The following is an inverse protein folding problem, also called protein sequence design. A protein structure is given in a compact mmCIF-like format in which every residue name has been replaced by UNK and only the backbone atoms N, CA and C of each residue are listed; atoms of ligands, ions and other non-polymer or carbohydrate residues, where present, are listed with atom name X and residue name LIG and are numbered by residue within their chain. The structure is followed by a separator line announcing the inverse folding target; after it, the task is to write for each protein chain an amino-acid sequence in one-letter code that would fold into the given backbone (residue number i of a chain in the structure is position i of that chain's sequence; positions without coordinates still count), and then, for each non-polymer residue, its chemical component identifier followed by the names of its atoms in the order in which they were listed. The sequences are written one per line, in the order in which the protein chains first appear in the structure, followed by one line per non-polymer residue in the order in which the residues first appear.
data_IF_185098809535
#
_entry.id   IF_185098809535
#
_cell.length_a   1.000
_cell.length_b   1.000
_cell.length_c   1.000
_cell.angle_alpha   90.00
_cell.angle_beta   90.00
_cell.angle_gamma   90.00
#
_symmetry.space_group_name_H-M   'P 1'
#
loop_
_entity.id
_entity.type
_entity.pdbx_description
1 polymer ?
#
# COMPACT_ATOMS: atom_id res chain seq x y z
N UNK A 1 45.85 27.07 11.36
CA UNK A 1 44.34 26.72 12.13
C UNK A 1 43.73 25.33 11.98
N UNK A 2 43.30 25.04 12.77
CA UNK A 2 42.53 23.56 12.65
C UNK A 2 41.32 23.60 12.08
N UNK A 3 40.95 22.49 11.33
CA UNK A 3 40.01 22.37 10.81
C UNK A 3 38.60 22.21 11.68
N UNK A 4 37.48 22.61 11.33
CA UNK A 4 36.46 22.75 12.17
C UNK A 4 36.23 20.74 12.74
N UNK A 5 36.06 19.57 11.85
CA UNK A 5 36.30 18.34 12.23
C UNK A 5 37.14 18.17 13.38
N UNK A 6 38.50 18.89 13.53
CA UNK A 6 39.18 18.66 14.56
C UNK A 6 38.89 18.82 15.85
N UNK A 7 37.92 19.97 16.31
CA UNK A 7 37.74 20.69 17.56
C UNK A 7 36.37 19.97 17.78
N UNK A 8 35.76 19.05 17.11
CA UNK A 8 34.58 17.71 17.11
C UNK A 8 35.20 16.62 17.82
N UNK A 9 36.34 16.11 17.17
CA UNK A 9 36.80 15.05 17.24
C UNK A 9 36.77 13.91 18.57
N UNK A 10 36.39 14.85 19.64
CA UNK A 10 36.39 13.87 20.97
C UNK A 10 35.02 13.94 20.94
N UNK A 11 34.12 14.66 20.75
CA UNK A 11 32.48 14.02 20.64
C UNK A 11 32.36 12.65 19.49
N UNK A 12 33.21 12.83 18.63
CA UNK A 12 33.00 11.41 17.91
C UNK A 12 33.34 10.33 18.70
N UNK A 13 34.41 10.27 18.94
CA UNK A 13 35.46 9.53 19.70
C UNK A 13 34.29 9.18 21.41
N UNK A 14 33.94 10.36 21.78
CA UNK A 14 32.56 9.55 23.02
C UNK A 14 31.46 9.02 22.19
N UNK A 15 31.02 9.19 21.01
CA UNK A 15 29.57 8.77 20.44
C UNK A 15 29.91 7.36 20.07
N UNK A 16 31.01 7.52 19.10
CA UNK A 16 31.81 5.72 18.82
C UNK A 16 32.11 4.91 20.19
N UNK A 17 32.46 5.48 21.24
CA UNK A 17 32.98 4.51 22.64
C UNK A 17 31.31 3.84 23.14
N UNK A 18 30.11 5.19 22.88
CA UNK A 18 28.72 4.84 23.46
C UNK A 18 28.25 3.69 22.94
N UNK A 19 28.41 3.92 21.09
CA UNK A 19 27.71 2.55 20.09
C UNK A 19 28.94 1.62 20.35
N UNK A 20 29.91 1.35 20.91
CA UNK A 20 30.52 -0.45 21.03
C UNK A 20 30.17 -0.48 22.29
N UNK A 21 30.07 0.43 23.54
CA UNK A 21 29.66 -0.27 25.10
C UNK A 21 28.21 -0.89 24.77
N UNK A 22 27.10 0.31 24.25
CA UNK A 22 25.51 -0.38 23.66
C UNK A 22 25.67 -1.63 22.69
N UNK A 23 26.23 -1.35 21.65
CA UNK A 23 26.92 -3.03 20.86
C UNK A 23 26.84 -4.18 21.72
N UNK A 24 28.10 -3.95 22.78
CA UNK A 24 28.26 -5.05 23.63
C UNK A 24 27.85 -5.05 24.74
N UNK A 25 26.44 -4.94 24.68
CA UNK A 25 25.44 -4.93 26.16
C UNK A 25 26.06 -4.35 28.04
N UNK A 26 27.14 -3.48 27.52
CA UNK A 26 27.37 -3.02 28.46
C UNK A 26 27.30 -1.65 29.48
N UNK A 27 26.11 -1.26 28.87
CA UNK A 27 25.61 0.31 28.96
C UNK A 27 25.31 0.29 30.83
N UNK A 28 26.10 0.88 31.41
CA UNK A 28 25.66 0.70 32.74
C UNK A 28 25.17 2.32 32.91
N UNK A 29 25.47 3.68 32.17
CA UNK A 29 25.42 4.97 32.86
C UNK A 29 24.31 5.22 32.83
N UNK A 30 22.94 5.87 32.92
CA UNK A 30 22.19 6.23 32.87
C UNK A 30 22.23 7.37 31.98
N UNK A 31 20.46 7.80 31.03
CA UNK A 31 20.60 8.09 29.79
C UNK A 31 20.64 9.88 29.71
N UNK A 32 20.76 9.97 31.22
CA UNK A 32 20.74 11.67 31.62
C UNK A 32 22.50 12.03 32.00
N UNK A 33 23.04 10.70 32.27
CA UNK A 33 24.43 10.98 32.31
C UNK A 33 25.45 11.17 31.31
N UNK A 34 25.01 10.72 30.38
CA UNK A 34 25.15 10.31 28.77
C UNK A 34 24.84 11.68 27.87
N UNK A 35 23.57 12.46 27.98
CA UNK A 35 23.10 13.28 27.54
C UNK A 35 23.88 14.17 27.77
N UNK A 36 24.27 14.65 28.97
CA UNK A 36 24.86 15.41 30.08
C UNK A 36 26.22 15.77 29.43
N UNK A 37 26.84 14.57 29.58
CA UNK A 37 27.89 14.29 29.08
C UNK A 37 28.37 14.70 27.19
N UNK A 38 27.72 14.59 26.63
CA UNK A 38 27.56 14.81 25.58
C UNK A 38 27.24 16.23 25.21
N UNK A 39 26.46 16.76 25.76
CA UNK A 39 26.20 18.66 25.82
C UNK A 39 27.66 19.04 25.72
N UNK A 40 28.34 18.66 27.19
CA UNK A 40 29.30 19.46 28.05
C UNK A 40 30.60 19.28 26.46
N UNK A 41 30.44 18.15 25.73
CA UNK A 41 31.37 18.12 25.14
C UNK A 41 31.05 19.07 23.90
N UNK A 42 30.40 18.85 23.04
CA UNK A 42 29.75 19.57 22.21
C UNK A 42 30.42 21.35 22.36
N UNK A 43 29.37 21.50 23.76
CA UNK A 43 29.55 23.47 24.40
C UNK A 43 31.41 23.29 23.83
N UNK A 44 32.02 22.33 24.93
CA UNK A 44 33.80 22.66 24.22
C UNK A 44 33.93 22.66 23.10
N UNK A 45 33.80 21.84 22.16
CA UNK A 45 33.80 21.61 20.78
C UNK A 45 33.42 23.07 20.15
N UNK A 46 32.46 23.46 20.31
CA UNK A 46 32.06 24.90 19.72
C UNK A 46 32.54 25.95 20.56
N UNK A 47 33.39 25.81 21.69
CA UNK A 47 34.17 27.30 22.19
C UNK A 47 35.59 27.31 21.76
N UNK A 48 36.14 26.01 21.44
CA UNK A 48 37.35 26.01 21.24
C UNK A 48 37.62 26.05 19.61
N UNK A 49 36.53 25.39 18.96
CA UNK A 49 36.72 25.90 17.29
C UNK A 49 36.20 27.71 17.60
N UNK A 50 35.39 28.59 18.24
CA UNK A 50 35.23 29.64 17.85
C UNK A 50 36.16 30.76 18.51
N UNK A 51 37.27 30.14 19.45
CA UNK A 51 38.55 30.95 19.85
C UNK A 51 39.97 30.37 18.77
N UNK A 52 39.77 29.69 17.68
CA UNK A 52 40.51 29.43 16.81
C UNK A 52 39.92 30.16 15.56
N UNK A 53 38.95 31.07 15.56
CA UNK A 53 38.46 31.90 14.63
C UNK A 53 37.23 31.50 13.87
N UNK A 54 36.50 30.04 13.92
CA UNK A 54 35.73 29.78 13.45
C UNK A 54 34.55 30.55 13.11
N UNK A 55 33.31 30.51 12.47
CA UNK A 55 32.17 31.62 12.69
C UNK A 55 31.57 30.81 13.34
N UNK A 56 30.43 31.10 14.51
CA UNK A 56 29.74 30.37 15.31
C UNK A 56 28.75 29.79 14.17
N UNK A 57 28.16 30.52 13.26
CA UNK A 57 26.95 29.52 12.43
C UNK A 57 27.67 28.35 12.13
N UNK A 58 29.01 28.15 11.45
CA UNK A 58 29.75 27.19 11.01
C UNK A 58 29.83 25.80 12.50
N UNK A 59 30.33 26.67 13.63
CA UNK A 59 30.31 25.61 14.71
C UNK A 59 28.49 25.26 15.60
N UNK A 60 27.86 26.02 15.75
CA UNK A 60 26.43 25.60 15.19
C UNK A 60 25.71 24.09 14.26
N UNK A 61 26.18 24.64 13.11
CA UNK A 61 25.90 23.88 12.32
C UNK A 61 26.41 22.30 12.58
N UNK A 62 27.54 22.34 13.02
CA UNK A 62 28.71 20.55 13.07
C UNK A 62 27.60 20.36 14.51
N UNK A 63 27.33 21.00 15.60
CA UNK A 63 26.68 20.67 16.97
C UNK A 63 25.76 20.29 16.73
N UNK A 64 24.80 20.49 15.65
CA UNK A 64 23.33 19.94 14.95
C UNK A 64 23.92 18.66 14.24
N UNK A 65 24.64 18.13 13.91
CA UNK A 65 24.63 17.06 13.34
C UNK A 65 25.22 16.06 14.26
N UNK A 66 25.94 16.43 15.30
CA UNK A 66 26.58 15.23 16.27
C UNK A 66 25.54 15.49 17.33
N UNK A 67 24.69 15.95 17.68
CA UNK A 67 23.30 16.24 18.68
C UNK A 67 23.11 15.09 17.89
N UNK A 68 22.37 14.84 17.14
CA UNK A 68 21.65 14.50 15.79
C UNK A 68 21.74 12.76 15.49
N UNK A 69 23.20 12.84 15.64
CA UNK A 69 24.01 11.43 15.33
C UNK A 69 24.27 10.63 17.13
N UNK A 70 24.31 11.45 18.35
CA UNK A 70 24.35 11.22 19.64
C UNK A 70 22.79 10.78 19.75
N UNK A 71 22.27 10.91 19.47
CA UNK A 71 20.45 10.80 19.78
C UNK A 71 20.36 9.30 19.07
N UNK A 72 20.22 9.20 17.92
CA UNK A 72 20.49 8.63 16.76
C UNK A 72 21.14 7.15 17.81
N UNK A 73 22.22 7.51 18.33
CA UNK A 73 22.54 6.32 18.97
C UNK A 73 22.07 5.81 20.25
N UNK A 74 22.20 6.79 21.05
CA UNK A 74 21.07 6.51 22.13
C UNK A 74 19.75 5.48 21.39
N UNK A 75 19.04 6.10 20.65
CA UNK A 75 17.18 5.11 19.87
C UNK A 75 17.80 4.37 19.54
N UNK A 76 19.16 3.68 19.54
CA UNK A 76 19.11 2.26 19.07
C UNK A 76 19.37 1.50 20.52
N UNK A 77 19.20 1.67 21.74
CA UNK A 77 19.11 1.09 22.86
C UNK A 77 17.72 1.33 23.76
N UNK A 78 16.83 0.28 23.69
CA UNK A 78 15.94 0.35 24.75
C UNK A 78 16.26 1.32 26.10
N UNK A 79 17.10 0.78 26.79
CA UNK A 79 17.64 1.24 27.86
C UNK A 79 18.06 2.74 27.99
N UNK A 80 18.09 3.53 26.77
CA UNK A 80 18.11 5.15 26.73
C UNK A 80 16.87 5.76 26.30
N UNK A 81 15.70 5.30 26.11
CA UNK A 81 14.58 5.88 25.62
C UNK A 81 13.84 6.33 26.79
N UNK A 82 14.05 5.99 27.60
CA UNK A 82 13.45 6.50 28.69
C UNK A 82 14.79 6.95 30.01
N UNK A 83 14.38 8.50 30.58
CA UNK A 83 15.02 8.95 31.21
C UNK A 83 15.76 10.14 30.83
N UNK A 84 15.84 10.54 29.95
CA UNK A 84 16.28 12.25 29.32
C UNK A 84 15.90 12.74 28.24
N UNK A 85 15.87 14.11 27.83
CA UNK A 85 15.63 14.50 27.09
C UNK A 85 15.98 14.80 26.24
N UNK A 86 16.16 14.55 24.76
CA UNK A 86 17.12 14.04 23.97
C UNK A 86 17.51 15.19 23.23
N UNK A 87 19.03 15.43 22.81
CA UNK A 87 19.89 16.53 22.27
C UNK A 87 19.04 17.64 21.47
N UNK A 88 18.62 17.08 20.88
CA UNK A 88 18.20 17.75 19.50
C UNK A 88 17.18 18.69 20.18
N UNK A 89 16.45 18.15 21.06
CA UNK A 89 14.82 19.14 21.88
C UNK A 89 15.73 19.93 22.75
N UNK A 90 16.83 19.87 23.23
CA UNK A 90 17.69 20.49 24.67
C UNK A 90 18.59 21.62 24.06
N UNK A 91 19.08 21.15 22.31
CA UNK A 91 20.08 22.15 22.02
C UNK A 91 19.23 22.70 21.23
N UNK A 92 18.50 22.22 20.42
CA UNK A 92 18.02 23.19 18.88
C UNK A 92 16.17 22.90 18.84
N UNK A 93 16.02 22.44 20.03
CA UNK A 93 13.98 23.01 19.85
C UNK A 93 13.32 22.25 18.49
N UNK A 94 14.14 20.89 18.41
CA UNK A 94 13.50 19.88 17.68
C UNK A 94 13.44 18.75 18.26
N UNK A 95 12.23 17.45 17.51
CA UNK A 95 12.28 16.18 17.63
C UNK A 95 12.46 15.47 16.17
N UNK A 96 12.52 16.38 14.72
CA UNK A 96 12.68 15.80 13.94
C UNK A 96 14.31 15.61 13.33
N UNK A 97 15.28 15.87 13.78
CA UNK A 97 16.75 16.10 13.82
C UNK A 97 17.07 15.17 12.55
N UNK A 98 16.73 13.38 12.59
CA UNK A 98 16.97 12.78 11.63
C UNK A 98 16.70 13.25 10.12
N UNK A 99 15.53 13.65 10.02
CA UNK A 99 14.80 14.47 9.06
C UNK A 99 15.68 15.76 8.66
N UNK A 100 15.77 16.29 9.53
CA UNK A 100 16.23 18.05 9.03
C UNK A 100 18.22 17.54 8.66
N UNK A 101 18.43 16.34 9.47
CA UNK A 101 20.30 16.50 9.43
C UNK A 101 20.04 16.35 7.57
N UNK A 102 19.54 15.80 6.70
CA UNK A 102 19.86 15.52 5.34
C UNK A 102 19.40 16.98 4.37
N UNK A 103 18.61 17.74 4.93
CA UNK A 103 18.18 18.99 5.01
C UNK A 103 19.15 19.77 4.78
N UNK A 104 20.04 20.30 6.39
CA UNK A 104 20.62 20.89 6.40
C UNK A 104 21.57 20.91 5.99
N UNK A 105 22.33 19.20 5.42
CA UNK A 105 23.57 19.07 4.62
C UNK A 105 23.29 19.38 3.00
N UNK A 106 22.33 19.22 2.45
CA UNK A 106 22.11 19.44 1.25
C UNK A 106 21.85 21.21 1.27
N UNK A 107 21.68 22.30 2.20
CA UNK A 107 21.54 23.61 2.05
C UNK A 107 22.95 24.06 2.10
N UNK A 108 23.87 23.19 2.51
CA UNK A 108 24.90 23.72 3.05
C UNK A 108 25.42 24.48 1.32
N UNK A 109 26.31 25.63 1.71
CA UNK A 109 26.76 25.89 0.42
C UNK A 109 28.46 25.96 0.36
N UNK A 110 29.00 26.31 -0.68
CA UNK A 110 30.64 25.95 -0.87
C UNK A 110 31.59 26.19 0.25
N UNK A 111 30.98 27.85 0.83
CA UNK A 111 32.22 28.30 2.16
C UNK A 111 31.88 27.05 3.54
N UNK A 112 30.67 26.46 3.64
CA UNK A 112 30.39 25.45 4.34
C UNK A 112 31.60 24.15 4.23
N UNK A 113 31.93 24.10 4.00
CA UNK A 113 32.87 22.64 3.29
C UNK A 113 33.62 22.46 4.67
N UNK A 114 33.92 22.86 5.83
CA UNK A 114 34.38 22.20 6.46
C UNK A 114 33.20 21.75 7.68
N UNK A 115 31.94 23.10 7.17
CA UNK A 115 30.85 21.69 8.47
C UNK A 115 29.90 20.53 7.76
N UNK A 116 29.96 20.80 6.22
CA UNK A 116 30.05 19.18 5.73
C UNK A 116 30.82 18.30 5.97
N UNK A 117 32.38 18.57 5.80
CA UNK A 117 33.12 17.70 6.22
C UNK A 117 32.45 16.67 8.29
N UNK A 118 31.97 17.61 9.01
CA UNK A 118 31.63 17.09 9.91
C UNK A 118 30.20 16.53 10.09
N UNK A 119 29.34 16.75 8.95
CA UNK A 119 28.48 15.62 8.73
C UNK A 119 28.62 14.77 7.76
N UNK A 120 29.93 14.65 6.96
CA UNK A 120 30.34 13.62 5.96
C UNK A 120 31.00 12.70 7.17
N UNK A 121 31.52 12.69 8.38
CA UNK A 121 32.19 12.20 9.16
C UNK A 121 30.73 11.68 9.76
N UNK A 122 29.85 12.41 10.19
CA UNK A 122 29.29 11.47 11.25
C UNK A 122 28.32 10.29 10.24
N UNK A 123 27.96 10.38 8.97
CA UNK A 123 27.66 9.40 7.90
C UNK A 123 28.55 8.03 7.88
N UNK A 124 29.74 8.62 8.02
CA UNK A 124 31.14 7.52 8.08
C UNK A 124 31.16 6.84 9.26
N UNK A 125 30.79 7.62 10.38
CA UNK A 125 30.73 6.53 11.73
C UNK A 125 29.03 5.75 11.46
N UNK A 126 27.95 5.81 10.85
CA UNK A 126 26.96 5.07 10.87
C UNK A 126 25.36 5.65 11.08
N UNK A 127 25.85 6.99 11.21
CA UNK A 127 24.31 7.89 11.26
C UNK A 127 23.34 7.52 9.92
N UNK A 128 22.50 7.15 10.27
CA UNK A 128 21.46 6.69 8.81
C UNK A 128 20.49 7.94 8.86
N UNK A 129 19.36 8.51 10.01
CA UNK A 129 18.44 9.26 9.85
C UNK A 129 17.17 8.43 8.94
N UNK A 130 16.92 9.35 8.33
CA UNK A 130 15.76 9.24 7.45
C UNK A 130 15.44 7.62 6.56
N UNK A 131 16.86 7.21 6.47
CA UNK A 131 17.36 6.40 5.48
C UNK A 131 17.43 4.48 6.23
N UNK A 132 16.92 4.74 7.70
CA UNK A 132 16.97 3.84 8.60
C UNK A 132 16.58 2.53 7.76
N UNK A 133 15.95 2.22 6.71
CA UNK A 133 15.75 0.92 6.43
C UNK A 133 16.36 0.49 5.08
N UNK A 134 17.78 1.24 4.99
CA UNK A 134 18.62 0.63 3.65
C UNK A 134 19.88 0.30 4.68
N UNK A 135 20.04 -1.25 3.96
CA UNK A 135 21.24 -2.06 3.99
C UNK A 135 22.35 -1.85 3.37
N UNK A 136 23.64 -0.98 3.24
CA UNK A 136 24.68 -0.95 2.94
C UNK A 136 24.92 0.22 2.07
N UNK A 137 26.01 0.42 1.12
CA UNK A 137 26.14 1.76 0.54
C UNK A 137 25.36 1.76 -0.88
N UNK A 138 24.71 0.63 -1.45
CA UNK A 138 24.32 0.53 -2.52
C UNK A 138 22.79 1.60 -2.76
N UNK A 139 22.20 2.15 -1.60
CA UNK A 139 21.17 2.80 -1.51
C UNK A 139 21.69 4.62 -2.06
N UNK A 140 20.25 4.91 -1.57
CA UNK A 140 20.54 6.43 -1.48
C UNK A 140 21.16 7.21 -0.72
N UNK A 141 21.57 6.28 0.65
CA UNK A 141 22.50 7.06 1.53
C UNK A 141 24.08 6.71 1.22
N UNK A 142 24.19 5.48 -0.01
CA UNK A 142 25.98 5.06 -0.03
C UNK A 142 25.70 6.30 -1.40
N UNK A 143 24.81 6.89 -2.42
CA UNK A 143 24.60 8.35 -3.12
C UNK A 143 24.75 9.78 -2.80
N UNK A 144 24.43 9.60 -1.37
CA UNK A 144 24.47 10.84 -0.71
C UNK A 144 25.95 10.73 -0.31
N UNK A 145 26.58 9.94 0.06
CA UNK A 145 27.57 9.68 0.56
C UNK A 145 28.52 10.21 -0.56
N UNK A 146 28.58 9.37 -1.72
CA UNK A 146 29.48 9.59 -2.95
C UNK A 146 29.20 11.38 -3.06
N UNK A 147 28.26 12.11 -3.68
CA UNK A 147 27.73 12.97 -3.61
C UNK A 147 28.58 13.88 -3.11
N UNK A 148 28.17 13.70 -1.60
CA UNK A 148 28.52 14.74 -0.79
C UNK A 148 30.75 14.53 -0.52
N UNK A 149 30.75 13.62 -0.74
CA UNK A 149 32.56 13.07 -0.47
C UNK A 149 33.15 13.68 -2.01
N UNK A 150 32.59 14.07 -2.84
CA UNK A 150 33.39 14.73 -4.16
C UNK A 150 33.58 16.20 -3.51
N UNK A 151 32.89 16.98 -2.85
CA UNK A 151 32.07 18.26 -2.31
C UNK A 151 33.17 18.79 -1.22
N UNK A 152 34.04 17.47 -0.52
CA UNK A 152 35.01 17.68 0.92
C UNK A 152 36.26 18.64 0.06
N UNK A 153 36.27 19.57 1.03
CA UNK A 153 37.63 20.18 1.04
C UNK A 153 38.87 19.01 0.40
N UNK A 154 38.60 17.62 0.99
CA UNK A 154 40.16 16.60 0.89
C UNK A 154 38.78 15.56 0.72
N UNK A 155 38.87 15.38 -0.36
CA UNK A 155 37.68 14.07 -1.28
C UNK A 155 38.69 12.70 -0.66
N UNK A 156 37.94 12.09 -0.56
CA UNK A 156 38.05 10.57 -0.10
C UNK A 156 38.62 9.97 -0.77
N UNK A 157 39.05 9.26 -0.90
CA UNK A 157 40.17 8.35 -1.95
C UNK A 157 39.19 7.19 -2.42
N UNK A 158 38.93 7.05 -3.97
CA UNK A 158 37.95 5.99 -4.42
C UNK A 158 38.30 4.64 -4.45
N UNK A 159 37.30 4.03 -3.46
CA UNK A 159 37.91 2.81 -2.84
C UNK A 159 38.00 2.32 -4.52
N UNK A 160 37.79 2.20 -5.53
CA UNK A 160 37.55 1.61 -6.51
C UNK A 160 39.18 1.69 -7.36
N UNK A 161 39.79 2.80 -7.23
CA UNK A 161 40.70 3.19 -7.41
C UNK A 161 42.27 2.97 -6.76
N UNK A 162 41.83 2.63 -5.51
CA UNK A 162 42.96 2.25 -4.19
C UNK A 162 44.04 0.86 -4.91
N UNK A 163 43.74 0.45 -5.88
CA UNK A 163 44.41 -0.86 -6.09
C UNK A 163 45.36 -0.19 -7.67
N UNK A 164 45.13 0.65 -7.87
CA UNK A 164 45.05 1.22 -9.15
C UNK A 164 46.82 2.64 -8.25
N UNK A 165 45.99 3.49 -7.67
CA UNK A 165 46.88 4.49 -6.62
C UNK A 165 47.93 4.11 -5.94
N UNK A 166 49.12 4.20 -6.12
CA UNK A 166 50.37 3.96 -5.82
C UNK A 166 50.41 4.69 -4.13
N UNK A 167 50.13 3.90 -3.25
CA UNK A 167 50.31 4.47 -1.74
C UNK A 167 51.92 5.20 -1.42
N UNK A 168 52.90 4.63 -1.69
CA UNK A 168 54.17 5.17 -1.62
C UNK A 168 54.87 5.33 -3.21
N UNK A 169 55.90 6.32 -3.44
CA UNK A 169 56.91 6.32 -4.65
C UNK A 169 57.17 5.18 -4.66
N UNK A 170 58.31 4.42 -3.41
CA UNK A 170 59.39 3.32 -3.52
C UNK A 170 59.15 1.83 -3.74
N UNK A 171 57.72 1.30 -3.49
CA UNK A 171 57.78 -0.20 -4.11
C UNK A 171 57.37 -0.01 -5.70
N UNK A 172 57.08 1.27 -6.32
CA UNK A 172 56.86 0.81 -7.70
C UNK A 172 57.84 1.78 -8.61
N UNK A 173 59.14 2.10 -8.38
CA UNK A 173 60.15 2.30 -9.12
C UNK A 173 60.91 1.54 -10.02
N UNK A 174 60.61 0.04 -9.69
CA UNK A 174 61.02 -1.17 -9.71
C UNK A 174 60.38 -1.87 -10.93
N UNK A 175 60.03 -2.28 -12.24
CA UNK A 175 59.12 -2.92 -12.73
C UNK A 175 58.90 -4.47 -12.34
N UNK A 176 57.51 -4.76 -12.43
CA UNK A 176 57.46 -6.10 -11.53
C UNK A 176 58.22 -7.33 -12.80
N UNK A 177 58.80 -8.10 -11.80
CA UNK A 177 59.70 -9.57 -12.76
C UNK A 177 58.26 -9.95 -13.60
N UNK A 178 59.30 -10.03 -14.94
CA UNK A 178 58.12 -10.85 -15.82
C UNK A 178 57.85 -11.97 -15.40
N UNK A 179 56.48 -12.32 -15.16
CA UNK A 179 55.43 -13.19 -14.77
C UNK A 179 56.24 -14.66 -15.15
N UNK A 180 55.92 -15.33 -15.17
CA UNK A 180 55.57 -17.04 -15.88
C UNK A 180 54.98 -16.83 -17.07
N UNK A 181 55.93 -17.39 -18.08
CA UNK A 181 55.14 -17.00 -19.80
C UNK A 181 53.91 -18.48 -19.73
N UNK A 182 53.11 -18.38 -19.55
CA UNK A 182 51.82 -18.67 -20.41
C UNK A 182 52.27 -19.01 -21.50
N UNK A 183 52.04 -20.09 -21.96
CA UNK A 183 51.64 -20.54 -23.65
C UNK A 183 50.80 -19.88 -24.07
N UNK A 184 50.33 -18.57 -24.84
CA UNK A 184 49.07 -18.21 -25.39
C UNK A 184 48.70 -18.43 -26.41
N UNK A 185 49.22 -20.19 -26.50
CA UNK A 185 48.63 -20.45 -28.34
C UNK A 185 47.23 -21.01 -27.65
N UNK A 186 46.92 -21.99 -26.40
CA UNK A 186 46.10 -22.25 -25.97
C UNK A 186 45.11 -21.36 -25.70
N UNK A 187 45.51 -20.02 -25.02
CA UNK A 187 44.52 -19.19 -24.93
C UNK A 187 43.51 -18.16 -26.14
N UNK A 188 44.31 -18.09 -26.81
CA UNK A 188 43.59 -17.60 -28.65
C UNK A 188 42.76 -18.60 -29.15
N UNK A 189 42.72 -20.38 -29.04
CA UNK A 189 41.79 -21.24 -29.31
C UNK A 189 40.69 -21.12 -28.82
N UNK A 190 41.14 -21.01 -27.11
CA UNK A 190 39.98 -21.07 -26.09
C UNK A 190 38.98 -19.75 -26.08
N UNK A 191 39.69 -18.72 -26.44
CA UNK A 191 39.19 -17.01 -27.09
C UNK A 191 37.77 -17.57 -27.66
N UNK A 192 38.85 -18.10 -29.17
CA UNK A 192 38.02 -17.78 -30.17
C UNK A 192 36.83 -18.69 -30.11
N UNK A 193 36.85 -20.21 -29.18
CA UNK A 193 35.83 -20.82 -29.27
C UNK A 193 34.99 -20.56 -28.33
N UNK A 194 35.27 -20.16 -27.24
CA UNK A 194 34.66 -19.52 -26.28
C UNK A 194 33.95 -18.22 -26.56
N UNK A 195 34.49 -17.62 -27.84
CA UNK A 195 33.72 -16.30 -28.37
C UNK A 195 32.61 -17.03 -29.23
N UNK A 196 32.47 -17.68 -30.02
CA UNK A 196 31.56 -19.02 -30.63
C UNK A 196 30.90 -19.42 -30.00
N UNK A 197 30.48 -19.85 -29.01
CA UNK A 197 29.84 -20.70 -28.12
C UNK A 197 29.18 -19.43 -27.32
N UNK A 198 29.44 -18.88 -27.10
CA UNK A 198 28.89 -17.14 -26.55
C UNK A 198 28.10 -16.74 -27.70
N UNK A 199 28.11 -16.81 -28.69
CA UNK A 199 27.23 -16.28 -29.92
C UNK A 199 26.24 -17.22 -30.09
N UNK A 200 26.63 -18.39 -30.07
CA UNK A 200 25.58 -19.63 -30.45
C UNK A 200 24.37 -19.88 -29.58
N UNK A 201 24.81 -19.62 -28.11
CA UNK A 201 23.91 -20.11 -27.12
C UNK A 201 22.56 -18.58 -27.46
N UNK A 202 23.17 -17.34 -27.71
CA UNK A 202 21.49 -16.40 -27.97
C UNK A 202 20.89 -16.53 -28.81
N UNK A 203 22.03 -17.05 -30.18
CA UNK A 203 21.50 -17.28 -31.34
C UNK A 203 20.52 -18.72 -31.86
N UNK A 204 20.81 -19.52 -30.89
CA UNK A 204 19.23 -20.91 -30.64
C UNK A 204 18.90 -20.79 -29.86
N UNK A 205 19.06 -19.98 -28.83
CA UNK A 205 17.40 -19.20 -27.64
C UNK A 205 16.77 -18.36 -28.57
N UNK A 206 17.18 -17.03 -29.26
CA UNK A 206 16.54 -16.49 -30.31
C UNK A 206 15.52 -17.41 -31.20
N UNK A 207 16.47 -18.76 -32.32
CA UNK A 207 15.55 -19.78 -33.18
C UNK A 207 14.73 -20.56 -32.38
N UNK A 208 15.05 -20.92 -30.99
CA UNK A 208 13.83 -21.41 -30.18
C UNK A 208 12.85 -20.70 -29.80
N UNK A 209 12.78 -19.26 -29.68
CA UNK A 209 12.10 -18.29 -29.54
C UNK A 209 11.29 -18.02 -30.76
N UNK A 210 11.99 -18.10 -31.82
CA UNK A 210 10.82 -18.17 -32.92
C UNK A 210 10.14 -19.34 -33.50
N UNK A 211 10.40 -20.64 -33.19
CA UNK A 211 10.04 -21.75 -32.90
C UNK A 211 9.09 -22.26 -32.31
N UNK A 212 8.92 -21.75 -30.93
CA UNK A 212 8.29 -21.70 -30.44
C UNK A 212 6.80 -20.84 -30.49
N UNK A 213 6.23 -21.61 -31.09
CA UNK A 213 5.08 -20.58 -31.64
C UNK A 213 3.96 -20.50 -30.08
N UNK A 214 3.59 -19.01 -30.26
CA UNK A 214 2.67 -18.36 -29.23
C UNK A 214 1.69 -19.77 -29.16
N UNK A 215 1.64 -19.90 -27.82
CA UNK A 215 0.46 -20.89 -26.83
C UNK A 215 -0.94 -20.17 -27.34
N UNK A 216 -1.69 -20.83 -28.12
CA UNK A 216 -3.22 -20.27 -28.08
C UNK A 216 -3.70 -19.95 -26.98
N UNK A 217 -4.44 -18.92 -26.84
CA UNK A 217 -4.97 -18.41 -26.21
C UNK A 217 -6.45 -18.35 -25.76
N UNK A 218 -6.48 -19.30 -25.19
CA UNK A 218 -8.38 -19.90 -25.34
C UNK A 218 -9.14 -18.82 -24.32
N UNK A 219 -8.42 -18.45 -23.19
CA UNK A 219 -8.81 -17.31 -22.03
C UNK A 219 -9.81 -16.26 -22.77
N UNK A 220 -9.03 -15.01 -24.31
CA UNK A 220 -9.23 -14.15 -24.41
C UNK A 220 -10.53 -14.33 -25.67
N UNK A 221 -11.06 -15.15 -26.50
CA UNK A 221 -11.94 -16.60 -26.73
C UNK A 221 -13.46 -16.18 -26.14
N UNK A 222 -12.96 -17.08 -25.03
CA UNK A 222 -14.18 -17.76 -24.08
C UNK A 222 -14.70 -15.60 -23.60
N UNK A 223 -14.06 -14.88 -23.00
CA UNK A 223 -14.43 -14.14 -22.24
C UNK A 223 -15.12 -13.06 -23.52
N UNK A 224 -15.03 -12.76 -24.39
CA UNK A 224 -15.60 -12.33 -25.58
C UNK A 224 -16.68 -12.92 -25.64
N UNK A 225 -16.78 -14.17 -25.93
CA UNK A 225 -18.09 -15.35 -26.08
C UNK A 225 -19.70 -15.03 -25.07
N UNK A 226 -18.80 -14.02 -23.53
CA UNK A 226 -19.45 -14.07 -22.56
C UNK A 226 -19.66 -13.09 -22.26
N UNK A 227 -18.98 -12.15 -22.85
CA UNK A 227 -19.25 -10.16 -23.12
C UNK A 227 -20.74 -10.23 -23.28
N UNK A 228 -21.29 -10.73 -24.28
CA UNK A 228 -22.36 -10.38 -24.94
C UNK A 228 -23.84 -11.28 -24.31
N UNK A 229 -23.36 -11.83 -23.15
CA UNK A 229 -24.67 -11.33 -22.25
C UNK A 229 -24.91 -10.41 -21.71
N UNK A 230 -26.20 -10.31 -21.49
CA UNK A 230 -27.30 -8.61 -20.68
C UNK A 230 -27.17 -9.20 -19.23
N UNK A 231 -26.89 -8.45 -18.45
CA UNK A 231 -26.89 -8.46 -17.13
C UNK A 231 -26.35 -9.26 -16.46
N UNK A 232 -25.08 -9.86 -16.69
CA UNK A 232 -24.00 -10.78 -16.32
C UNK A 232 -23.08 -10.44 -15.80
N UNK A 233 -22.22 -10.99 -15.17
CA UNK A 233 -20.93 -11.27 -14.25
C UNK A 233 -20.40 -12.47 -14.34
N UNK A 234 -19.83 -13.06 -15.18
CA UNK A 234 -19.12 -14.23 -15.49
C UNK A 234 -17.48 -14.75 -15.17
N UNK A 235 -16.97 -15.07 -14.15
CA UNK A 235 -15.28 -14.50 -14.00
C UNK A 235 -15.04 -16.48 -14.98
N UNK A 236 -14.42 -16.11 -15.61
CA UNK A 236 -13.21 -16.98 -16.66
C UNK A 236 -12.10 -17.28 -15.75
N UNK A 237 -11.59 -18.68 -15.72
CA UNK A 237 -10.42 -19.55 -15.25
C UNK A 237 -10.21 -20.17 -16.82
N UNK A 238 -9.11 -20.39 -17.36
CA UNK A 238 -8.46 -21.60 -18.34
C UNK A 238 -7.38 -22.37 -17.54
N UNK A 239 -7.13 -23.28 -17.81
CA UNK A 239 -5.66 -24.23 -18.04
C UNK A 239 -5.81 -24.35 -19.17
N UNK A 240 -4.59 -23.52 -20.16
CA UNK A 240 -4.26 -23.82 -21.31
C UNK A 240 -3.88 -24.71 -21.81
N UNK A 241 -2.66 -25.24 -21.10
CA UNK A 241 -2.29 -26.97 -21.84
C UNK A 241 -3.26 -27.67 -21.21
N UNK A 242 -3.91 -27.98 -20.21
CA UNK A 242 -5.17 -29.06 -20.45
C UNK A 242 -6.99 -28.73 -21.22
N UNK A 243 -6.70 -27.69 -21.95
CA UNK A 243 -7.59 -26.88 -22.49
C UNK A 243 -8.81 -27.01 -21.40
N UNK A 244 -8.66 -26.99 -20.07
CA UNK A 244 -9.85 -26.64 -19.59
C UNK A 244 -10.69 -25.58 -19.02
N UNK A 245 -11.77 -25.13 -19.34
CA UNK A 245 -12.45 -23.95 -18.78
C UNK A 245 -13.14 -24.00 -17.76
N UNK A 246 -13.74 -23.33 -16.39
CA UNK A 246 -14.23 -22.76 -15.67
C UNK A 246 -14.55 -21.73 -15.74
N UNK A 247 -16.12 -21.63 -15.57
CA UNK A 247 -16.80 -20.45 -15.56
C UNK A 247 -17.65 -20.34 -14.24
N UNK A 248 -17.89 -19.18 -13.62
CA UNK A 248 -18.19 -18.62 -12.40
C UNK A 248 -18.87 -17.75 -12.55
N UNK A 249 -20.09 -17.41 -12.05
CA UNK A 249 -21.00 -16.30 -11.87
C UNK A 249 -22.26 -16.55 -11.83
N UNK A 250 -23.18 -15.24 -12.51
CA UNK A 250 -24.45 -15.28 -12.92
C UNK A 250 -25.16 -14.36 -14.28
N UNK A 251 -26.20 -14.96 -14.17
CA UNK A 251 -27.18 -14.52 -15.49
C UNK A 251 -28.38 -14.43 -15.43
N UNK A 252 -29.10 -13.16 -15.89
CA UNK A 252 -30.41 -12.88 -15.93
C UNK A 252 -31.07 -13.98 -16.53
N UNK A 253 -31.49 -14.62 -17.26
CA UNK A 253 -32.25 -15.24 -18.17
C UNK A 253 -31.82 -16.94 -17.70
N UNK A 254 -32.97 -17.83 -17.59
CA UNK A 254 -32.75 -19.25 -17.49
C UNK A 254 -32.04 -20.12 -18.47
N UNK A 255 -32.43 -19.17 -19.50
CA UNK A 255 -32.26 -19.72 -21.43
C UNK A 255 -30.43 -19.45 -21.37
N UNK A 256 -29.87 -18.35 -20.47
CA UNK A 256 -28.74 -17.98 -20.47
C UNK A 256 -27.82 -19.30 -20.19
N UNK A 257 -28.51 -19.57 -18.88
CA UNK A 257 -27.31 -20.82 -18.13
C UNK A 257 -26.78 -21.98 -19.34
N UNK A 258 -27.64 -22.32 -20.19
CA UNK A 258 -27.32 -23.21 -20.60
C UNK A 258 -26.80 -22.82 -21.70
N UNK A 259 -27.10 -21.50 -22.54
CA UNK A 259 -26.53 -20.79 -23.73
C UNK A 259 -24.94 -20.29 -23.52
N UNK A 260 -24.40 -20.10 -21.94
CA UNK A 260 -22.95 -19.68 -21.49
C UNK A 260 -22.32 -21.22 -22.00
N UNK A 261 -22.49 -22.73 -21.60
CA UNK A 261 -22.08 -23.59 -21.39
C UNK A 261 -22.14 -24.14 -23.03
N UNK A 262 -22.87 -24.00 -23.98
CA UNK A 262 -22.74 -24.43 -25.14
C UNK A 262 -21.66 -23.43 -25.55
N UNK A 263 -21.47 -22.06 -25.42
CA UNK A 263 -20.50 -20.96 -26.05
C UNK A 263 -19.09 -20.92 -25.56
N UNK A 264 -18.93 -21.77 -24.38
CA UNK A 264 -17.47 -22.19 -23.35
C UNK A 264 -17.09 -23.57 -24.65
N UNK A 265 -18.09 -24.66 -25.04
CA UNK A 265 -17.56 -25.50 -25.60
C UNK A 265 -17.15 -25.51 -26.82
N UNK A 266 -18.25 -24.37 -27.68
CA UNK A 266 -17.61 -23.88 -28.90
C UNK A 266 -16.48 -23.05 -29.35
N UNK A 267 -15.94 -22.96 -28.34
CA UNK A 267 -14.88 -22.28 -28.30
C UNK A 267 -13.73 -23.06 -29.00
N UNK A 268 -12.48 -22.71 -30.06
CA UNK A 268 -11.98 -23.36 -30.29
C UNK A 268 -10.56 -23.79 -29.58
N UNK A 269 -9.79 -24.69 -28.93
CA UNK A 269 -9.37 -25.23 -28.01
C UNK A 269 -9.66 -25.67 -26.65
N UNK A 270 -10.70 -25.32 -25.94
CA UNK A 270 -11.90 -25.47 -25.10
C UNK A 270 -12.47 -27.53 -24.96
N UNK A 271 -11.61 -28.19 -24.33
CA UNK A 271 -11.80 -29.60 -24.40
C UNK A 271 -12.71 -30.13 -23.19
N UNK A 272 -12.76 -29.52 -22.35
CA UNK A 272 -14.15 -29.50 -20.93
C UNK A 272 -13.96 -28.08 -20.27
N UNK A 273 -15.15 -27.82 -20.10
CA UNK A 273 -15.53 -26.92 -19.47
C UNK A 273 -16.28 -27.18 -17.88
N UNK A 274 -16.74 -26.64 -17.01
CA UNK A 274 -17.20 -26.71 -15.59
C UNK A 274 -17.86 -25.10 -15.71
N UNK A 275 -19.38 -25.07 -15.68
CA UNK A 275 -20.13 -23.97 -15.54
C UNK A 275 -20.89 -23.77 -14.49
N UNK A 276 -20.45 -23.16 -13.14
CA UNK A 276 -21.30 -22.62 -12.05
C UNK A 276 -21.76 -21.63 -11.94
N UNK A 277 -23.10 -21.55 -12.80
CA UNK A 277 -23.70 -19.98 -12.91
C UNK A 277 -24.97 -20.18 -12.37
N UNK A 278 -25.50 -19.02 -11.31
CA UNK A 278 -26.35 -18.96 -10.79
C UNK A 278 -27.87 -18.23 -11.73
N UNK A 279 -29.13 -18.29 -12.05
CA UNK A 279 -30.01 -17.05 -12.48
C UNK A 279 -29.78 -16.18 -10.68
N UNK A 280 -29.82 -14.66 -11.55
CA UNK A 280 -30.01 -13.53 -11.13
C UNK A 280 -30.78 -12.49 -11.71
N UNK A 281 -31.80 -12.98 -12.06
CA UNK A 281 -32.97 -11.32 -12.69
C UNK A 281 -32.61 -10.06 -12.78
N UNK A 282 -32.76 -9.60 -14.06
CA UNK A 282 -33.17 -8.20 -13.53
C UNK A 282 -34.25 -7.73 -13.26
N UNK A 283 -34.16 -6.46 -12.22
CA UNK A 283 -32.74 -5.17 -12.17
C UNK A 283 -31.68 -5.62 -10.76
N UNK A 284 -31.68 -7.21 -10.21
CA UNK A 284 -30.95 -8.13 -9.23
C UNK A 284 -29.64 -7.82 -9.79
N UNK A 285 -29.49 -8.61 -11.05
CA UNK A 285 -28.26 -8.48 -11.36
C UNK A 285 -26.87 -6.98 -11.43
N UNK A 286 -28.15 -6.22 -12.05
CA UNK A 286 -27.57 -5.06 -12.30
C UNK A 286 -27.35 -4.24 -10.85
N UNK A 287 -28.37 -4.14 -9.65
CA UNK A 287 -28.14 -3.75 -8.50
C UNK A 287 -26.71 -4.15 -7.73
N UNK A 288 -26.48 -5.51 -7.98
CA UNK A 288 -25.03 -6.15 -7.11
C UNK A 288 -24.34 -5.97 -8.05
N UNK A 289 -24.07 -5.88 -9.45
CA UNK A 289 -23.03 -4.99 -10.32
C UNK A 289 -22.75 -3.88 -9.78
N UNK A 290 -23.51 -2.86 -9.36
CA UNK A 290 -23.09 -1.46 -8.98
C UNK A 290 -22.45 -1.25 -7.32
N UNK A 291 -22.98 -2.02 -6.54
CA UNK A 291 -22.99 -2.44 -5.04
C UNK A 291 -21.58 -3.17 -5.52
N UNK A 292 -21.11 -3.87 -6.16
CA UNK A 292 -20.08 -4.94 -6.22
C UNK A 292 -18.51 -4.36 -5.07
N UNK A 293 -18.19 -3.23 -5.68
CA UNK A 293 -16.91 -2.69 -4.95
C UNK A 293 -17.55 -1.98 -3.68
N UNK A 294 -18.84 -1.57 -3.12
CA UNK A 294 -18.82 -0.89 -1.77
C UNK A 294 -19.06 -2.43 -1.32
N UNK A 295 -19.79 -2.87 -1.15
CA UNK A 295 -20.02 -4.23 -0.48
C UNK A 295 -18.27 -5.00 -0.71
N UNK A 296 -17.71 -5.34 -1.46
CA UNK A 296 -15.69 -5.48 -0.88
C UNK A 296 -15.16 -4.57 -0.21
N UNK A 297 -15.46 -3.39 -0.90
CA UNK A 297 -14.95 -2.09 0.46
C UNK A 297 -15.86 -2.36 1.90
N UNK A 298 -17.03 -2.72 2.37
CA UNK A 298 -17.77 -3.03 3.47
C UNK A 298 -16.86 -4.34 4.36
N UNK A 299 -16.55 -5.38 3.60
CA UNK A 299 -15.54 -6.55 3.91
C UNK A 299 -14.69 -6.47 4.40
N UNK A 300 -13.69 -5.76 3.28
CA UNK A 300 -12.48 -5.52 3.62
C UNK A 300 -12.09 -4.39 4.86
N UNK A 301 -12.34 -3.43 4.72
CA UNK A 301 -12.27 -2.36 5.51
C UNK A 301 -12.70 -2.30 7.29
N UNK A 302 -13.34 -3.46 7.08
CA UNK A 302 -14.33 -4.23 8.63
C UNK A 302 -15.45 -3.22 9.08
N UNK A 303 -16.10 -2.89 8.23
CA UNK A 303 -17.11 -1.59 8.26
C UNK A 303 -18.24 -1.98 9.40
N UNK A 304 -18.76 -3.57 9.30
CA UNK A 304 -18.98 -3.86 10.20
C UNK A 304 -20.77 -3.52 9.47
N UNK A 305 -21.13 -3.16 8.71
CA UNK A 305 -22.60 -3.02 7.65
C UNK A 305 -23.21 -4.04 7.71
N UNK A 306 -24.48 -4.06 8.14
CA UNK A 306 -24.82 -5.76 8.12
C UNK A 306 -26.95 -5.26 7.68
N UNK A 307 -27.00 -6.34 7.09
CA UNK A 307 -28.57 -6.40 7.03
C UNK A 307 -29.32 -7.92 7.01
N UNK A 308 -30.12 -8.41 8.45
CA UNK A 308 -30.47 -9.31 8.43
C UNK A 308 -32.42 -9.25 8.55
N UNK A 309 -32.62 -10.60 8.27
CA UNK A 309 -34.28 -10.77 8.37
C UNK A 309 -33.95 -10.62 10.05
N UNK A 310 -35.30 -10.22 10.95
CA UNK A 310 -35.78 -10.02 12.26
C UNK A 310 -35.58 -11.18 12.73
N UNK A 311 -35.39 -11.13 14.23
CA UNK A 311 -34.64 -12.30 14.93
C UNK A 311 -35.43 -13.36 15.26
N UNK A 312 -34.82 -14.40 14.45
CA UNK A 312 -35.60 -15.93 14.17
C UNK A 312 -36.43 -16.04 13.14
N UNK A 313 -36.79 -14.96 12.00
CA UNK A 313 -37.12 -15.35 10.72
C UNK A 313 -35.81 -16.15 9.54
N UNK A 314 -36.33 -16.54 8.78
CA UNK A 314 -35.24 -17.10 7.47
C UNK A 314 -35.43 -16.41 6.86
N UNK A 315 -34.49 -16.42 5.51
CA UNK A 315 -34.63 -15.71 4.32
C UNK A 315 -35.84 -16.11 3.28
N UNK A 316 -35.79 -16.77 3.74
CA UNK A 316 -38.01 -17.15 2.92
C UNK A 316 -39.28 -16.43 3.85
N UNK A 317 -39.49 -15.49 2.79
CA UNK A 317 -41.06 -15.08 3.28
C UNK A 317 -42.10 -15.46 2.44
N UNK A 318 -43.59 -15.91 3.33
CA UNK A 318 -45.00 -16.17 2.34
C UNK A 318 -45.38 -14.83 2.52
N UNK A 319 -46.74 -15.49 1.32
CA UNK A 319 -47.20 -14.16 0.90
C UNK A 319 -48.39 -13.99 2.51
N UNK A 320 -48.78 -12.46 2.26
CA UNK A 320 -49.03 -11.78 3.85
C UNK A 320 -48.09 -11.57 4.43
N UNK A 321 -46.87 -11.52 4.53
CA UNK A 321 -46.09 -11.64 5.49
C UNK A 321 -45.38 -10.39 5.26
N UNK A 322 -45.24 -9.58 6.11
CA UNK A 322 -44.42 -8.01 6.64
C UNK A 322 -42.78 -8.56 6.43
N UNK A 323 -42.65 -7.89 5.49
CA UNK A 323 -40.47 -7.63 5.43
C UNK A 323 -40.01 -6.48 6.49
N UNK A 324 -39.70 -7.33 7.90
CA UNK A 324 -38.57 -6.69 8.47
C UNK A 324 -37.57 -7.13 8.73
N UNK A 325 -36.64 -5.87 8.30
CA UNK A 325 -35.07 -6.61 8.59
C UNK A 325 -34.54 -5.83 9.41
N UNK A 326 -33.73 -6.32 10.14
CA UNK A 326 -32.74 -5.61 11.12
C UNK A 326 -31.34 -5.06 10.82
N UNK A 327 -31.29 -4.30 10.57
CA UNK A 327 -30.39 -3.52 10.27
C UNK A 327 -29.13 -3.07 11.72
N UNK A 328 -27.61 -2.84 10.97
CA UNK A 328 -26.68 -2.84 11.82
C UNK A 328 -25.78 -1.98 11.00
N UNK A 329 -25.68 -0.24 11.56
CA UNK A 329 -25.09 0.68 10.67
C UNK A 329 -23.42 0.64 10.82
N UNK A 330 -22.61 1.07 9.75
CA UNK A 330 -20.95 0.59 9.60
C UNK A 330 -20.42 1.49 11.28
N UNK A 331 -19.62 1.00 11.36
CA UNK A 331 -18.89 1.84 12.20
C UNK A 331 -18.48 3.19 11.99
N UNK A 332 -19.02 4.14 12.17
CA UNK A 332 -19.09 5.47 11.66
C UNK A 332 -20.70 5.67 11.88
N UNK A 333 -20.73 7.47 12.23
CA UNK A 333 -22.17 8.42 11.94
C UNK A 333 -22.14 8.47 10.21
N UNK A 334 -23.67 8.14 10.22
CA UNK A 334 -24.09 8.41 8.57
C UNK A 334 -25.34 7.89 8.61
N UNK A 335 -25.83 8.61 7.51
CA UNK A 335 -27.41 7.89 6.46
C UNK A 335 -27.76 7.18 6.06
N UNK A 336 -28.57 5.85 5.99
CA UNK A 336 -28.66 4.65 5.62
C UNK A 336 -29.67 4.87 4.64
N UNK A 337 -29.56 4.26 3.29
CA UNK A 337 -30.69 4.30 2.46
C UNK A 337 -30.75 2.39 2.52
N UNK A 338 -32.23 2.01 2.62
CA UNK A 338 -32.85 0.80 2.25
C UNK A 338 -33.51 0.94 1.34
N UNK A 339 -33.33 -0.29 -0.03
CA UNK A 339 -34.46 -0.38 -1.18
C UNK A 339 -34.44 -1.49 -1.33
N UNK A 340 -35.70 -2.05 -1.69
CA UNK A 340 -36.15 -3.42 -1.98
C UNK A 340 -36.67 -3.91 -3.06
N UNK A 341 -35.97 -4.27 -4.01
CA UNK A 341 -36.55 -4.79 -5.70
C UNK A 341 -37.41 -6.02 -5.36
N UNK A 342 -38.20 -5.52 -5.81
CA UNK A 342 -39.13 -7.15 -6.18
C UNK A 342 -38.86 -7.68 -7.43
N UNK A 343 -39.77 -8.83 -7.60
CA UNK A 343 -39.36 -9.79 -8.99
C UNK A 343 -40.08 -8.96 -10.02
N UNK A 344 -40.98 -7.51 -10.19
CA UNK A 344 -41.77 -7.48 -11.26
C UNK A 344 -41.00 -6.27 -11.68
N UNK A 345 -39.48 -5.99 -11.00
CA UNK A 345 -38.53 -4.61 -10.92
C UNK A 345 -38.96 -3.33 -10.72
N UNK A 346 -39.95 -3.01 -9.85
CA UNK A 346 -40.39 -2.29 -8.96
C UNK A 346 -39.17 -2.10 -7.67
N UNK A 347 -38.81 -0.81 -7.14
CA UNK A 347 -38.04 -1.11 -5.95
C UNK A 347 -39.18 0.42 -5.27
N UNK A 348 -38.93 -0.01 -3.51
CA UNK A 348 -39.90 0.21 -2.59
C UNK A 348 -38.82 0.74 -1.61
N UNK A 349 -38.51 2.48 -1.70
CA UNK A 349 -37.82 2.62 -0.54
C UNK A 349 -38.30 2.39 0.66
N UNK A 350 -37.64 2.22 1.33
CA UNK A 350 -38.04 0.89 2.99
C UNK A 350 -37.51 2.08 3.66
N UNK A 351 -36.45 2.58 3.38
CA UNK A 351 -35.51 3.75 4.48
C UNK A 351 -34.60 4.78 3.58
N UNK A 352 -34.37 6.05 3.81
CA UNK A 352 -35.63 6.46 4.50
C UNK A 352 -37.10 6.64 4.08
N UNK A 353 -38.44 6.37 4.75
CA UNK A 353 -39.31 6.57 4.59
C UNK A 353 -40.07 7.83 5.37
N UNK A 354 -41.56 8.58 5.15
CA UNK A 354 -42.76 9.08 5.73
C UNK A 354 -43.15 8.34 6.72
N UNK A 355 -43.56 7.53 6.86
CA UNK A 355 -44.02 6.04 7.60
C UNK A 355 -43.41 5.46 8.89
N UNK A 356 -42.25 6.31 8.72
CA UNK A 356 -40.90 5.88 10.40
C UNK A 356 -40.63 6.98 10.80
N UNK A 357 -40.72 6.76 12.03
CA UNK A 357 -40.15 7.92 13.21
C UNK A 357 -39.03 8.06 12.88
N UNK A 358 -38.49 9.14 12.70
CA UNK A 358 -37.28 9.63 12.89
C UNK A 358 -36.52 9.46 11.76
N UNK A 359 -36.95 9.21 10.39
CA UNK A 359 -36.42 8.41 9.43
C UNK A 359 -35.30 9.53 8.34
N UNK A 360 -34.57 9.15 8.15
CA UNK A 360 -33.56 9.84 7.18
C UNK A 360 -32.91 10.71 8.28
N UNK A 361 -32.27 10.85 9.82
CA UNK A 361 -31.79 10.90 10.37
C UNK A 361 -30.28 10.07 10.61
N UNK A 362 -29.04 10.80 10.38
CA UNK A 362 -28.03 10.55 11.25
C UNK A 362 -28.33 9.15 12.16
N UNK A 363 -27.86 8.34 11.60
CA UNK A 363 -27.16 6.70 12.45
C UNK A 363 -26.27 6.96 13.21
N UNK A 364 -26.42 6.60 14.55
CA UNK A 364 -24.81 6.54 15.44
C UNK A 364 -24.27 5.34 14.57
N UNK A 365 -22.58 5.19 14.90
CA UNK A 365 -22.06 3.71 14.57
C UNK A 365 -22.22 2.77 15.56
N UNK A 366 -22.17 1.90 14.34
CA UNK A 366 -22.36 0.27 15.66
C UNK A 366 -24.37 -0.01 15.84
N UNK A 367 -25.11 1.52 15.72
CA UNK A 367 -26.31 1.43 16.18
C UNK A 367 -27.42 -0.07 15.34
N UNK A 368 -27.81 -0.28 15.69
CA UNK A 368 -28.97 -1.66 15.41
C UNK A 368 -30.49 -1.26 15.74
N UNK A 369 -31.28 -1.00 15.13
CA UNK A 369 -32.68 -1.00 14.74
C UNK A 369 -33.73 -1.98 13.78
N UNK A 370 -34.82 -2.12 13.70
CA UNK A 370 -35.46 -2.79 12.70
C UNK A 370 -35.73 -1.69 11.85
N UNK A 371 -36.22 -2.32 10.59
CA UNK A 371 -36.87 -1.15 9.51
C UNK A 371 -37.97 -2.42 9.14
N UNK A 372 -39.02 -1.48 8.46
CA UNK A 372 -40.31 -1.89 8.19
C UNK A 372 -41.79 -2.74 9.00
N UNK A 373 -41.47 -2.31 10.60
CA UNK A 373 -42.05 -2.77 11.99
C UNK A 373 -42.78 -1.89 12.07
N UNK A 374 -43.00 -0.42 11.61
CA UNK A 374 -44.05 0.51 12.42
C UNK A 374 -45.59 0.15 11.17
N UNK A 375 -46.36 0.07 12.44
CA UNK A 375 -47.62 0.29 11.89
C UNK A 375 -48.32 0.94 11.01
N UNK A 376 -47.65 2.24 10.88
CA UNK A 376 -48.50 3.09 10.26
C UNK A 376 -47.20 2.81 8.85
N UNK A 377 -46.52 2.10 8.22
CA UNK A 377 -46.06 2.07 7.07
C UNK A 377 -45.91 0.17 7.24
N UNK A 378 -46.34 -1.12 6.23
CA UNK A 378 -46.14 -1.96 6.35
C UNK A 378 -46.10 -2.74 4.84
N UNK A 379 -44.39 -2.99 4.65
CA UNK A 379 -44.22 -3.57 3.43
C UNK A 379 -44.73 -5.38 3.39
N UNK A 380 -45.73 -5.35 2.67
CA UNK A 380 -46.42 -6.91 2.55
C UNK A 380 -45.55 -7.90 1.41
N UNK A 381 -45.32 -8.91 1.29
CA UNK A 381 -45.04 -9.44 0.58
C UNK A 381 -46.48 -10.31 -0.41
N UNK A 382 -46.26 -9.83 -1.53
CA UNK A 382 -47.43 -10.41 -2.38
C UNK A 382 -47.46 -10.63 -3.93
N UNK A 383 -47.82 -11.47 -4.66
CA UNK A 383 -47.45 -11.74 -5.78
C UNK A 383 -47.06 -10.75 -6.84
N UNK A 384 -45.87 -10.95 -8.16
CA UNK A 384 -45.20 -12.71 -8.07
C UNK A 384 -44.10 -12.88 -7.20
N UNK A 385 -44.08 -14.19 -6.83
CA UNK A 385 -43.36 -14.76 -5.71
C UNK A 385 -41.88 -15.07 -6.86
N UNK A 386 -40.87 -14.87 -5.94
CA UNK A 386 -39.46 -15.43 -6.12
C UNK A 386 -38.39 -14.81 -5.20
N UNK A 387 -36.95 -14.88 -5.96
CA UNK A 387 -35.87 -14.37 -5.37
C UNK A 387 -35.97 -12.55 -5.54
N UNK A 388 -35.98 -11.93 -4.29
CA UNK A 388 -36.13 -10.84 -4.44
C UNK A 388 -34.61 -9.89 -3.41
N UNK A 389 -34.16 -8.65 -3.46
CA UNK A 389 -33.22 -8.39 -3.32
C UNK A 389 -33.20 -7.06 -2.02
N UNK A 390 -32.83 -6.99 -1.11
CA UNK A 390 -33.20 -6.07 -0.32
C UNK A 390 -31.51 -5.36 -0.38
N UNK A 391 -31.51 -3.89 -0.51
CA UNK A 391 -29.65 -3.21 -0.57
C UNK A 391 -29.80 -2.73 0.47
N UNK A 392 -28.69 -1.95 1.26
CA UNK A 392 -28.58 -1.12 2.18
C UNK A 392 -27.02 -0.59 2.00
N UNK A 393 -27.15 0.51 1.78
CA UNK A 393 -25.99 1.68 1.40
C UNK A 393 -25.73 2.65 2.34
N UNK A 394 -24.56 2.75 3.63
CA UNK A 394 -24.25 3.51 4.52
C UNK A 394 -23.24 4.66 3.70
N UNK A 395 -23.63 6.00 3.96
CA UNK A 395 -22.68 7.40 3.82
C UNK A 395 -22.62 8.04 4.58
N UNK A 396 -21.30 8.41 5.38
CA UNK A 396 -21.41 10.25 6.17
C UNK A 396 -21.93 11.31 5.81
N UNK A 397 -22.45 11.07 4.64
CA UNK A 397 -23.57 12.83 4.21
C UNK A 397 -24.68 11.86 3.51
N UNK A 398 -25.51 13.03 3.04
CA UNK A 398 -26.62 12.68 2.61
C UNK A 398 -26.71 12.32 1.00
N UNK A 399 -27.30 11.44 0.64
CA UNK A 399 -27.34 10.98 -0.91
C UNK A 399 -27.94 11.63 -1.98
N UNK A 400 -28.95 11.65 -1.29
CA UNK A 400 -30.13 12.78 -2.30
C UNK A 400 -30.67 13.84 -1.75
N UNK A 401 -30.74 14.97 -2.06
CA UNK A 401 -31.05 16.06 -1.95
C UNK A 401 -32.44 16.47 -2.00
N UNK A 402 -33.36 15.22 -2.46
CA UNK A 402 -34.76 15.65 -2.69
C UNK A 402 -34.99 13.60 -1.97
N UNK A 403 -36.44 14.01 -1.22
CA UNK A 403 -37.20 12.70 -1.35
C UNK A 403 -37.11 11.55 -2.45
N UNK A 404 -37.15 10.41 -2.14
CA UNK A 404 -37.64 9.63 -3.16
C UNK A 404 -39.14 9.53 -3.29
N UNK A 405 -39.87 9.04 -4.55
CA UNK A 405 -40.81 8.67 -4.15
C UNK A 405 -41.26 6.81 -3.51
N UNK A 406 -41.61 6.68 -2.90
CA UNK A 406 -41.90 5.59 -2.14
C UNK A 406 -41.56 4.51 -3.07
N UNK A 407 -42.55 4.46 -3.85
CA UNK A 407 -42.26 2.82 -4.88
C UNK A 407 -41.80 3.89 -6.45
N UNK A 408 -41.26 3.00 -7.44
CA UNK A 408 -40.31 4.03 -8.54
C UNK A 408 -39.95 2.39 -9.08
N UNK A 409 -40.07 2.66 -10.47
CA UNK A 409 -39.71 1.09 -11.68
C UNK A 409 -37.80 1.34 -11.58
N UNK A 410 -37.35 0.31 -11.20
CA UNK A 410 -35.71 -0.33 -11.12
C UNK A 410 -35.42 0.69 -12.54
N UNK A 411 -36.03 1.22 -13.88
CA UNK A 411 -35.93 1.54 -14.24
C UNK A 411 -35.40 2.89 -15.05
N UNK A 412 -36.04 3.57 -13.88
CA UNK A 412 -36.30 5.01 -13.33
C UNK A 412 -35.30 5.33 -12.28
N UNK A 413 -35.02 4.09 -11.41
CA UNK A 413 -34.30 4.07 -10.08
C UNK A 413 -32.62 3.87 -10.52
N UNK A 414 -32.27 2.92 -11.23
CA UNK A 414 -30.67 2.64 -11.39
C UNK A 414 -29.75 3.24 -11.99
N UNK A 415 -30.49 4.54 -13.09
CA UNK A 415 -29.52 5.66 -13.51
C UNK A 415 -29.14 6.88 -12.33
N UNK A 416 -30.32 6.68 -11.30
CA UNK A 416 -29.68 7.99 -10.49
C UNK A 416 -28.99 7.22 -9.09
N UNK A 417 -29.62 5.51 -8.92
CA UNK A 417 -28.32 5.01 -8.39
C UNK A 417 -26.78 4.74 -8.91
N UNK A 418 -26.44 4.88 -9.63
CA UNK A 418 -25.14 4.92 -10.19
C UNK A 418 -24.73 6.56 -10.18
N UNK A 419 -25.54 7.90 -10.65
CA UNK A 419 -24.85 8.66 -10.51
C UNK A 419 -24.72 9.45 -9.17
N UNK A 420 -25.50 9.08 -8.31
CA UNK A 420 -25.25 9.30 -6.84
C UNK A 420 -23.70 8.66 -5.88
N UNK A 421 -23.58 7.45 -6.47
CA UNK A 421 -22.73 6.41 -6.17
C UNK A 421 -21.44 6.63 -6.82
N UNK A 422 -21.47 7.29 -8.19
CA UNK A 422 -20.24 7.94 -8.86
C UNK A 422 -19.86 9.05 -8.51
N UNK A 423 -21.21 10.22 -8.27
CA UNK A 423 -20.91 11.64 -7.37
C UNK A 423 -19.97 11.59 -6.22
N UNK A 424 -20.03 10.44 -5.27
CA UNK A 424 -19.47 9.63 -3.91
C UNK A 424 -18.48 8.90 -4.08
N UNK A 425 -18.12 8.83 -5.25
CA UNK A 425 -16.59 7.29 -5.84
C UNK A 425 -15.67 7.76 -4.28
N UNK A 426 -15.65 9.04 -4.52
CA UNK A 426 -14.47 9.54 -3.37
C UNK A 426 -14.36 9.35 -2.01
N UNK A 427 -15.29 9.37 -1.50
CA UNK A 427 -15.89 8.96 0.16
C UNK A 427 -15.56 7.60 0.10
N UNK A 428 -14.15 7.24 0.99
CA UNK A 428 -13.43 6.27 1.10
C UNK A 428 -14.92 5.44 2.44
N UNK A 429 -15.69 6.30 3.01
CA UNK A 429 -16.33 5.62 4.10
C UNK A 429 -18.03 5.10 3.49
N UNK A 430 -18.08 5.35 1.94
CA UNK A 430 -19.30 4.60 1.22
C UNK A 430 -19.16 3.15 1.47
N UNK A 431 -20.06 2.69 1.98
CA UNK A 431 -20.29 1.27 1.98
C UNK A 431 -21.65 0.46 1.78
N UNK A 432 -21.52 -0.65 1.05
CA UNK A 432 -23.37 -1.29 0.81
C UNK A 432 -22.98 -2.48 1.48
N UNK A 433 -24.21 -3.32 1.19
CA UNK A 433 -24.68 -4.65 1.94
C UNK A 433 -25.94 -4.47 1.39
N UNK A 434 -26.27 -6.32 0.88
CA UNK A 434 -27.60 -6.59 0.67
C UNK A 434 -27.81 -7.86 1.25
N UNK A 435 -29.26 -8.42 0.94
CA UNK A 435 -29.78 -9.71 1.54
C UNK A 435 -30.84 -10.38 0.54
N UNK A 436 -30.13 -11.12 -0.33
CA UNK A 436 -31.22 -11.62 -1.05
C UNK A 436 -32.49 -12.79 -0.32
N UNK A 437 -33.72 -12.18 -0.72
CA UNK A 437 -34.69 -13.30 0.08
C UNK A 437 -35.63 -14.24 -0.84
N UNK A 438 -36.21 -14.84 -0.26
CA UNK A 438 -37.18 -15.92 -1.71
C UNK A 438 -38.53 -15.56 -0.77
N UNK A 439 -39.40 -15.39 -1.99
CA UNK A 439 -41.04 -15.44 -1.56
C UNK A 439 -41.44 -16.42 -2.10
N UNK A 440 -42.61 -16.67 -1.64
CA UNK A 440 -43.50 -17.86 -2.07
C UNK A 440 -44.67 -17.67 -2.02
N UNK A 441 -45.67 -18.46 -2.19
CA UNK A 441 -47.34 -18.04 -2.05
C UNK A 441 -47.81 -18.49 -0.56
N UNK A 442 -48.77 -18.15 0.00
CA UNK A 442 -48.79 -19.43 0.87
C UNK A 442 -49.59 -20.26 0.82
N UNK A 443 -49.24 -21.58 1.44
CA UNK A 443 -49.73 -22.83 1.12
C UNK A 443 -51.11 -23.02 2.04
#
# INVERSE_FOLDING_TARGET
MARLLHHFLPVFSFGLALDEKIAAGQASEGSAAVTTRARELIDRAKAAAQADGKRPEQADGAAFALAAWIDEIMARNPAYLTGSIPLQVTMFNTNNAGNEFFQHLSALKQDQDEVREVYYHALLCGFVGQYYYENGDTGELGKLKELHGRQLPIAPAPIHTLREEKITPQPYAVADPPGPKYPRQWDRTLLRVGALVALLIPVGYLIYILLAAPKPSILVPVQQQLASFPCSDLVVSADEDAGTVKVDGYVSRADDIAAVKQRVDGVEGVKSSTVNVQLRIWPHCEVVKILAQYKARNGDNGYGLAITPSTGHSDRFIENENVIVKLQQANYDGYLYVDYFTVNGDVAHIYPNDGEPDSGRLIRSGEQFEVGATPSKTWTVSAPFGQELITVIASPTPLYAEALPEIQTAEEYLPKMRQMLDANRGNAKLAATYLFMQTEPAR
#
